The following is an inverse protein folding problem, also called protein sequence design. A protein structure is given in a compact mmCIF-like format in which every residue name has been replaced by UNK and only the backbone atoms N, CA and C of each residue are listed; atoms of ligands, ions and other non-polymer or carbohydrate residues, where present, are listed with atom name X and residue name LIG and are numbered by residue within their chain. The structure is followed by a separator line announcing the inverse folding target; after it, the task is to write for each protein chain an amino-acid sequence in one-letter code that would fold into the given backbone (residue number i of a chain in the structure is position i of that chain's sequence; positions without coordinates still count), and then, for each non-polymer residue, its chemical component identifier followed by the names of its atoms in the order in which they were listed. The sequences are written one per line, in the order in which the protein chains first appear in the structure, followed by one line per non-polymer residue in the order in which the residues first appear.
data_IF_737495042484
#
_entry.id   IF_737495042484
#
_cell.length_a   1.000
_cell.length_b   1.000
_cell.length_c   1.000
_cell.angle_alpha   90.00
_cell.angle_beta   90.00
_cell.angle_gamma   90.00
#
_symmetry.space_group_name_H-M   'P 1'
#
loop_
_entity.id
_entity.type
_entity.pdbx_description
1 polymer ?
#
# COMPACT_ATOMS: atom_id res chain seq x y z
N UNK A 1 -25.07 -84.50 -0.65
CA UNK A 1 -24.58 -83.96 -2.27
C UNK A 1 -24.68 -82.70 -1.77
N UNK A 2 -23.66 -81.15 -1.47
CA UNK A 2 -23.97 -80.38 -1.49
C UNK A 2 -24.24 -79.83 -2.73
N UNK A 3 -24.87 -78.31 -2.54
CA UNK A 3 -24.31 -77.45 -3.22
C UNK A 3 -24.93 -75.88 -2.13
N UNK A 4 -24.34 -74.93 -1.99
CA UNK A 4 -24.41 -73.91 -1.29
C UNK A 4 -24.54 -72.68 -2.70
N UNK A 5 -25.30 -72.12 -2.99
CA UNK A 5 -25.45 -70.84 -3.98
C UNK A 5 -24.88 -69.61 -2.55
N UNK A 6 -24.06 -69.12 -2.80
CA UNK A 6 -23.49 -67.52 -2.88
C UNK A 6 -23.69 -66.86 -3.97
N UNK A 7 -24.91 -65.96 -4.14
CA UNK A 7 -24.41 -64.94 -4.77
C UNK A 7 -23.78 -63.80 -4.24
N UNK A 8 -23.29 -63.17 -5.37
CA UNK A 8 -21.84 -61.84 -5.08
C UNK A 8 -22.32 -60.92 -6.27
N UNK A 9 -23.09 -59.87 -6.16
CA UNK A 9 -23.15 -58.40 -6.54
C UNK A 9 -21.89 -57.68 -6.63
N UNK A 10 -21.73 -57.61 -8.50
CA UNK A 10 -20.25 -56.80 -8.75
C UNK A 10 -20.78 -55.39 -8.55
N UNK A 11 -20.22 -54.14 -7.68
CA UNK A 11 -20.10 -52.92 -8.11
C UNK A 11 -19.70 -52.30 -9.52
N UNK A 12 -20.03 -52.01 -10.21
CA UNK A 12 -19.32 -50.91 -11.49
C UNK A 12 -19.44 -49.86 -10.66
N UNK A 13 -18.30 -49.33 -11.04
CA UNK A 13 -17.44 -47.85 -11.02
C UNK A 13 -17.63 -47.20 -12.24
N UNK A 14 -18.16 -46.41 -12.67
CA UNK A 14 -17.93 -45.64 -13.92
C UNK A 14 -17.19 -44.38 -14.11
N UNK A 15 -16.26 -44.71 -14.71
CA UNK A 15 -15.25 -43.55 -14.61
C UNK A 15 -15.73 -42.56 -16.02
N UNK A 16 -16.18 -41.43 -15.64
CA UNK A 16 -16.06 -40.12 -16.41
C UNK A 16 -15.06 -40.02 -16.89
N UNK A 17 -14.10 -39.58 -17.77
CA UNK A 17 -12.70 -38.72 -18.37
C UNK A 17 -13.94 -37.91 -18.91
N UNK A 18 -13.42 -36.48 -18.34
CA UNK A 18 -13.59 -35.32 -18.76
C UNK A 18 -12.42 -34.18 -19.51
N UNK A 19 -12.55 -34.70 -20.66
CA UNK A 19 -11.19 -34.19 -21.42
C UNK A 19 -11.08 -32.65 -21.37
N UNK A 20 -10.33 -32.07 -20.35
CA UNK A 20 -9.77 -31.27 -21.16
C UNK A 20 -9.13 -30.41 -22.15
N UNK A 21 -9.70 -29.58 -23.01
CA UNK A 21 -9.32 -29.06 -24.21
C UNK A 21 -8.48 -27.75 -22.91
N UNK A 22 -7.38 -28.06 -23.51
CA UNK A 22 -6.08 -26.55 -22.99
C UNK A 22 -6.57 -25.73 -24.69
N UNK A 23 -7.63 -24.20 -24.36
CA UNK A 23 -7.12 -23.26 -24.76
C UNK A 23 -5.67 -22.50 -24.29
N UNK A 24 -5.05 -21.88 -25.52
CA UNK A 24 -4.10 -21.26 -25.31
C UNK A 24 -4.16 -19.61 -24.76
N UNK A 25 -4.93 -19.48 -23.75
CA UNK A 25 -5.51 -18.39 -23.51
C UNK A 25 -4.44 -17.23 -22.37
N UNK A 26 -3.82 -16.13 -23.16
CA UNK A 26 -2.72 -15.53 -22.55
C UNK A 26 -3.00 -15.59 -21.32
N UNK A 27 -1.69 -15.76 -20.31
CA UNK A 27 -1.89 -15.66 -19.19
C UNK A 27 -1.70 -14.40 -18.41
N UNK A 28 -2.69 -13.74 -18.13
CA UNK A 28 -3.14 -12.92 -17.07
C UNK A 28 -3.35 -13.18 -15.65
N UNK A 29 -2.17 -12.78 -15.31
CA UNK A 29 -1.94 -13.14 -13.95
C UNK A 29 -3.00 -12.00 -13.13
N UNK A 30 -4.23 -12.76 -13.14
CA UNK A 30 -5.09 -11.97 -11.74
C UNK A 30 -4.34 -12.42 -10.44
N UNK A 31 -3.61 -10.76 -10.31
CA UNK A 31 -3.43 -10.81 -9.00
C UNK A 31 -4.85 -10.02 -8.18
N UNK A 32 -4.96 -10.93 -7.62
CA UNK A 32 -6.54 -10.31 -6.77
C UNK A 32 -6.25 -9.34 -6.03
N UNK A 33 -6.67 -8.20 -6.48
CA UNK A 33 -6.58 -7.03 -5.67
C UNK A 33 -7.47 -7.04 -4.03
N UNK A 34 -7.31 -6.70 -2.97
CA UNK A 34 -7.80 -6.71 -2.21
C UNK A 34 -9.30 -5.53 -1.96
N UNK A 35 -10.10 -5.88 -1.35
CA UNK A 35 -11.08 -4.45 -1.09
C UNK A 35 -10.40 -3.99 0.27
N UNK A 36 -10.85 -2.66 0.17
CA UNK A 36 -10.84 -2.19 1.48
C UNK A 36 -11.71 -1.11 1.51
N UNK A 37 -11.15 -0.65 2.98
CA UNK A 37 -12.13 0.88 3.71
C UNK A 37 -11.32 1.75 3.39
N UNK A 38 -11.90 3.33 2.79
CA UNK A 38 -11.04 4.07 2.76
C UNK A 38 -11.77 5.65 3.37
N UNK A 39 -10.89 6.54 3.20
CA UNK A 39 -11.54 7.67 4.10
C UNK A 39 -12.13 7.05 5.38
N UNK A 40 -11.74 6.04 6.04
CA UNK A 40 -12.21 5.52 7.47
C UNK A 40 -12.21 6.59 8.75
N UNK A 41 -13.12 7.05 9.25
CA UNK A 41 -13.19 7.90 10.29
C UNK A 41 -13.66 7.45 11.42
N UNK A 42 -12.95 7.86 13.02
CA UNK A 42 -13.53 6.65 13.84
C UNK A 42 -14.02 7.86 15.07
N UNK A 43 -14.77 7.64 15.68
CA UNK A 43 -15.34 8.47 17.13
C UNK A 43 -16.04 7.49 17.94
N UNK A 44 -15.87 8.26 19.44
CA UNK A 44 -16.35 7.80 20.17
C UNK A 44 -17.71 7.67 21.04
N UNK A 45 -18.55 7.27 20.10
CA UNK A 45 -20.08 6.89 20.99
C UNK A 45 -20.13 6.74 22.04
N UNK A 46 -20.05 6.44 22.47
CA UNK A 46 -20.27 5.80 24.23
C UNK A 46 -18.76 5.73 24.81
N UNK A 47 -18.47 5.67 26.25
CA UNK A 47 -17.44 5.04 26.99
C UNK A 47 -16.53 3.51 26.99
N UNK A 48 -15.75 3.72 25.97
CA UNK A 48 -15.05 2.27 25.30
C UNK A 48 -16.58 1.55 24.03
N UNK A 49 -16.87 2.57 23.37
CA UNK A 49 -17.79 2.37 22.51
C UNK A 49 -17.53 3.48 21.35
N UNK A 50 -17.58 2.75 19.86
CA UNK A 50 -16.99 3.06 19.16
C UNK A 50 -17.56 3.49 17.74
N UNK A 51 -17.26 4.95 17.14
CA UNK A 51 -18.09 4.16 15.44
C UNK A 51 -17.13 4.76 14.38
N UNK A 52 -17.59 3.52 13.45
CA UNK A 52 -16.48 3.89 12.23
C UNK A 52 -17.30 4.21 10.76
N UNK A 53 -16.92 5.69 10.37
CA UNK A 53 -17.90 5.63 9.11
C UNK A 53 -16.31 6.07 7.79
N UNK A 54 -17.08 5.37 6.71
CA UNK A 54 -15.96 4.98 5.80
C UNK A 54 -16.91 5.11 4.44
N UNK A 55 -15.98 4.50 3.51
CA UNK A 55 -16.12 3.94 2.11
C UNK A 55 -15.68 2.75 1.40
N UNK A 56 -15.87 1.66 1.38
CA UNK A 56 -15.93 0.36 1.02
C UNK A 56 -15.63 0.46 -0.70
N UNK A 57 -14.32 0.51 -1.11
CA UNK A 57 -14.11 0.47 -2.39
C UNK A 57 -13.22 -1.51 -2.97
N UNK A 58 -13.39 -0.88 -4.45
CA UNK A 58 -12.81 -2.49 -4.93
C UNK A 58 -11.37 -2.37 -4.93
N UNK A 59 -10.91 -3.14 -5.92
CA UNK A 59 -9.61 -3.44 -6.15
C UNK A 59 -8.83 -2.57 -7.41
N UNK A 60 -10.21 -1.20 -7.48
CA UNK A 60 -9.48 -0.47 -8.58
C UNK A 60 -9.77 0.97 -8.43
N UNK A 61 -10.05 1.05 -6.87
CA UNK A 61 -10.14 2.10 -5.82
C UNK A 61 -11.34 2.91 -5.80
N UNK A 62 -12.90 2.12 -6.55
CA UNK A 62 -13.74 2.46 -6.80
C UNK A 62 -15.21 2.27 -5.87
N UNK A 63 -15.80 3.01 -5.40
CA UNK A 63 -16.80 2.85 -4.63
C UNK A 63 -17.43 1.66 -5.04
N UNK A 64 -18.07 0.79 -4.14
CA UNK A 64 -18.25 -0.71 -4.27
C UNK A 64 -19.17 -1.23 -3.57
N UNK A 65 -20.28 -2.16 -3.82
CA UNK A 65 -21.35 -2.79 -3.03
C UNK A 65 -20.63 -4.06 -2.22
N UNK A 66 -20.65 -3.96 -1.43
CA UNK A 66 -20.13 -5.21 -0.29
C UNK A 66 -20.54 -5.04 1.27
N UNK A 67 -19.41 -5.63 2.13
CA UNK A 67 -19.84 -6.32 3.30
C UNK A 67 -18.75 -5.20 3.91
N UNK A 68 -19.25 -4.16 5.12
CA UNK A 68 -17.93 -4.03 6.17
C UNK A 68 -18.78 -4.86 7.37
N UNK A 69 -17.63 -5.37 8.24
CA UNK A 69 -17.69 -5.97 9.46
C UNK A 69 -16.79 -5.71 10.15
N UNK A 70 -16.98 -5.14 11.20
CA UNK A 70 -15.84 -5.01 12.81
C UNK A 70 -16.72 -4.99 13.93
N UNK A 71 -16.22 -5.96 14.49
CA UNK A 71 -16.53 -6.68 16.02
C UNK A 71 -18.02 -6.72 16.49
N UNK A 72 -18.13 -7.87 14.88
CA UNK A 72 -19.56 -8.35 14.62
C UNK A 72 -20.66 -7.67 14.60
N UNK A 73 -20.70 -6.34 14.16
CA UNK A 73 -21.61 -5.30 13.14
C UNK A 73 -20.66 -5.34 11.86
N UNK A 74 -22.31 -5.54 11.22
CA UNK A 74 -22.10 -5.65 9.20
C UNK A 74 -23.07 -4.57 9.02
N UNK A 75 -22.66 -4.08 7.71
CA UNK A 75 -23.37 -3.31 6.98
C UNK A 75 -23.15 -3.53 5.25
N UNK A 76 -24.23 -3.89 4.84
CA UNK A 76 -23.73 -3.81 3.24
C UNK A 76 -23.71 -2.97 2.62
N UNK A 77 -23.00 -2.25 1.97
CA UNK A 77 -22.93 -1.13 1.04
C UNK A 77 -23.09 -0.48 -0.30
N UNK A 78 -24.31 -1.40 -0.28
CA UNK A 78 -24.75 -1.34 -2.06
C UNK A 78 -25.78 0.18 -2.37
N UNK A 79 -25.91 1.13 -1.16
CA UNK A 79 -26.69 2.19 -1.68
C UNK A 79 -28.03 2.00 -0.14
N UNK A 80 -28.50 2.95 -0.56
CA UNK A 80 -30.36 3.04 0.11
C UNK A 80 -30.91 1.93 0.40
N UNK A 81 -31.26 1.58 2.21
CA UNK A 81 -32.16 0.30 1.51
C UNK A 81 -31.27 -0.87 2.13
N UNK A 82 -29.58 -0.58 2.10
CA UNK A 82 -28.95 -1.65 2.57
C UNK A 82 -28.78 -2.25 3.92
N UNK A 83 -28.62 -3.68 4.12
CA UNK A 83 -29.08 -4.22 5.35
C UNK A 83 -28.13 -3.94 6.05
N UNK A 84 -28.08 -4.59 7.74
CA UNK A 84 -27.50 -4.34 8.39
C UNK A 84 -27.69 -5.96 9.74
N UNK A 85 -26.26 -6.51 10.09
CA UNK A 85 -26.29 -7.37 10.69
C UNK A 85 -27.48 -7.40 11.92
N UNK A 86 -27.28 -7.00 12.48
CA UNK A 86 -27.99 -6.30 13.58
C UNK A 86 -29.54 -6.21 13.48
N UNK A 87 -30.03 -6.00 11.99
CA UNK A 87 -31.70 -5.99 11.42
C UNK A 87 -31.38 -4.30 11.51
N UNK A 88 -32.79 -4.24 10.50
CA UNK A 88 -32.87 -2.68 10.09
C UNK A 88 -32.13 -2.75 8.44
N UNK A 89 -32.29 -1.07 8.21
CA UNK A 89 -31.57 -0.41 6.62
C UNK A 89 -31.03 0.60 6.91
N UNK A 90 -30.00 1.07 6.32
CA UNK A 90 -29.48 2.10 6.40
C UNK A 90 -29.98 2.93 4.96
N UNK A 91 -30.13 4.98 4.78
CA UNK A 91 -30.33 5.49 3.89
C UNK A 91 -28.63 5.90 3.18
N UNK A 92 -27.67 5.14 3.45
CA UNK A 92 -26.28 5.36 3.16
C UNK A 92 -26.19 5.67 1.39
N UNK A 93 -25.53 6.72 0.96
CA UNK A 93 -25.19 6.69 -0.49
C UNK A 93 -24.42 5.06 -0.80
N UNK A 94 -23.89 4.29 -1.85
CA UNK A 94 -23.74 3.52 -2.40
C UNK A 94 -22.03 3.55 -2.27
N UNK A 95 -21.69 2.36 -1.39
CA UNK A 95 -19.76 2.45 -1.45
C UNK A 95 -19.72 3.04 -0.09
N UNK A 96 -20.72 3.84 1.13
CA UNK A 96 -20.58 4.00 2.24
C UNK A 96 -21.22 3.04 3.13
N UNK A 97 -20.39 3.04 4.42
CA UNK A 97 -20.33 1.96 5.53
C UNK A 97 -20.34 3.32 6.98
N UNK A 98 -21.39 3.27 7.90
CA UNK A 98 -21.45 3.58 9.71
C UNK A 98 -21.85 2.10 10.32
N UNK A 99 -20.67 2.05 10.99
CA UNK A 99 -20.97 0.99 11.96
C UNK A 99 -20.80 1.43 13.39
N UNK A 100 -21.62 1.24 14.14
CA UNK A 100 -21.95 1.88 15.59
C UNK A 100 -21.84 0.95 16.37
N UNK A 101 -21.21 1.59 17.54
CA UNK A 101 -21.64 0.51 19.27
C UNK A 101 -20.30 -0.88 19.03
N UNK A 102 -19.18 -0.33 18.28
CA UNK A 102 -18.10 -1.10 18.23
C UNK A 102 -17.54 -1.52 19.53
N UNK A 103 -17.09 -2.26 20.03
CA UNK A 103 -16.06 -2.76 20.94
C UNK A 103 -14.85 -2.68 21.04
N UNK A 104 -14.23 -2.79 21.35
CA UNK A 104 -12.38 -2.86 20.83
C UNK A 104 -12.15 -4.20 21.35
N UNK A 105 -11.52 -4.69 20.93
CA UNK A 105 -10.59 -6.57 20.70
C UNK A 105 -9.90 -5.68 22.00
N UNK A 106 -9.62 -6.87 22.63
CA UNK A 106 -8.51 -6.90 23.95
C UNK A 106 -7.28 -6.36 23.54
N UNK A 107 -6.54 -6.10 23.15
CA UNK A 107 -5.93 -4.99 22.44
C UNK A 107 -5.86 -3.81 22.31
N UNK A 108 -7.06 -3.22 22.53
CA UNK A 108 -7.36 -1.55 22.22
C UNK A 108 -7.76 -1.07 21.06
N UNK A 109 -8.15 -2.40 19.76
CA UNK A 109 -7.92 -2.30 18.39
C UNK A 109 -9.47 -2.37 18.52
N UNK A 110 -9.81 -2.14 16.64
CA UNK A 110 -11.30 -2.45 15.97
C UNK A 110 -10.40 -3.41 14.71
N UNK A 111 -10.83 -4.20 14.51
CA UNK A 111 -10.87 -5.24 13.24
C UNK A 111 -11.77 -5.14 12.25
N UNK A 112 -11.50 -4.25 11.03
CA UNK A 112 -12.37 -3.82 9.85
C UNK A 112 -11.99 -4.74 8.89
N UNK A 113 -13.08 -5.58 8.78
CA UNK A 113 -12.90 -6.71 7.31
C UNK A 113 -13.66 -6.27 6.98
N UNK A 114 -13.80 -6.34 5.04
CA UNK A 114 -14.53 -6.35 4.07
C UNK A 114 -14.59 -7.02 3.15
N UNK A 115 -15.73 -7.05 2.38
CA UNK A 115 -15.81 -7.89 1.19
C UNK A 115 -16.35 -7.56 0.35
N UNK A 116 -15.61 -7.44 -1.31
CA UNK A 116 -16.36 -6.74 -2.42
C UNK A 116 -16.28 -7.99 -2.94
N UNK A 117 -17.70 -8.01 -3.95
CA UNK A 117 -17.52 -9.57 -4.33
C UNK A 117 -16.54 -9.50 -5.84
N UNK A 118 -16.02 -10.45 -6.36
CA UNK A 118 -15.15 -10.80 -7.24
C UNK A 118 -13.56 -9.91 -6.56
N UNK A 119 -13.45 -9.69 -5.11
CA UNK A 119 -11.94 -9.16 -4.80
C UNK A 119 -11.80 -10.31 -3.06
N UNK A 120 -10.20 -10.22 -3.16
CA UNK A 120 -10.03 -10.62 -2.09
C UNK A 120 -10.71 -9.64 -0.77
N UNK A 121 -11.04 -10.67 0.48
CA UNK A 121 -11.46 -9.53 1.36
C UNK A 121 -10.00 -8.94 2.26
N UNK A 122 -10.75 -7.69 2.26
CA UNK A 122 -9.43 -6.87 2.83
C UNK A 122 -9.46 -6.82 4.72
N UNK A 123 -8.21 -6.75 5.26
CA UNK A 123 -8.30 -6.58 6.43
C UNK A 123 -7.77 -5.08 7.20
N UNK A 124 -8.30 -4.57 7.71
CA UNK A 124 -7.94 -2.99 8.36
C UNK A 124 -7.80 -3.31 10.13
N UNK A 125 -6.41 -2.72 11.03
CA UNK A 125 -6.66 -2.62 12.28
C UNK A 125 -6.87 -1.13 12.53
N UNK A 126 -7.60 -0.89 13.41
CA UNK A 126 -8.01 0.72 13.88
C UNK A 126 -7.95 0.78 15.32
N UNK A 127 -7.02 1.49 15.81
CA UNK A 127 -6.99 1.95 17.13
C UNK A 127 -7.05 3.69 17.40
N UNK A 128 -8.94 3.11 17.83
CA UNK A 128 -9.61 4.26 17.80
C UNK A 128 -9.04 5.73 19.14
N UNK A 129 -7.99 4.86 20.14
CA UNK A 129 -7.59 5.40 21.33
C UNK A 129 -6.93 6.58 21.04
N UNK A 130 -6.38 7.09 20.03
CA UNK A 130 -5.10 8.09 19.77
C UNK A 130 -3.62 8.04 20.15
N UNK A 131 -4.13 6.63 20.36
CA UNK A 131 -2.12 6.13 21.19
C UNK A 131 -1.66 5.08 19.72
N UNK A 132 -1.99 5.55 18.38
CA UNK A 132 -1.14 5.24 17.48
C UNK A 132 -0.85 4.22 17.33
N UNK A 133 -1.40 3.29 17.57
CA UNK A 133 -0.95 1.68 17.46
C UNK A 133 -0.84 0.92 16.34
N UNK A 134 -1.33 1.84 15.69
CA UNK A 134 -1.27 1.44 14.04
C UNK A 134 -0.05 1.55 13.87
N UNK A 135 1.00 0.36 13.49
CA UNK A 135 2.36 0.71 12.78
C UNK A 135 2.27 1.28 11.47
N UNK A 136 2.85 2.03 10.65
CA UNK A 136 3.11 1.99 9.07
C UNK A 136 4.31 0.85 8.63
N UNK A 137 4.00 0.98 7.66
CA UNK A 137 4.92 0.05 6.71
C UNK A 137 5.84 0.56 5.45
N UNK A 138 7.31 0.38 5.78
CA UNK A 138 7.94 1.10 4.50
C UNK A 138 9.15 -0.05 4.41
N UNK A 139 9.38 0.04 2.95
CA UNK A 139 10.55 -0.09 2.26
C UNK A 139 11.16 0.40 1.15
N UNK A 140 12.31 0.35 0.84
CA UNK A 140 12.98 1.22 0.00
C UNK A 140 13.34 0.23 -1.78
N UNK A 141 13.25 1.07 -2.65
CA UNK A 141 13.59 0.81 -3.81
C UNK A 141 14.34 1.96 -4.80
N UNK A 142 15.44 1.37 -5.55
CA UNK A 142 15.61 2.09 -6.10
C UNK A 142 15.73 2.14 -7.64
N UNK A 143 15.37 3.03 -8.72
CA UNK A 143 15.18 2.91 -10.04
C UNK A 143 16.86 3.56 -10.77
N UNK A 144 17.42 4.59 -10.37
CA UNK A 144 18.68 4.60 -11.15
C UNK A 144 20.03 3.26 -10.41
N UNK A 145 20.02 3.54 -11.91
CA UNK A 145 21.55 2.55 -12.26
C UNK A 145 22.66 3.26 -12.43
N UNK A 146 23.77 2.77 -12.30
CA UNK A 146 25.05 3.02 -12.33
C UNK A 146 25.50 2.55 -13.16
N UNK A 147 26.15 3.30 -14.47
CA UNK A 147 26.83 2.29 -15.59
C UNK A 147 27.67 1.40 -15.79
N UNK A 148 28.74 1.22 -14.27
CA UNK A 148 29.61 0.57 -14.38
C UNK A 148 29.80 -0.54 -13.33
N UNK A 149 28.73 -0.32 -12.27
CA UNK A 149 28.06 -1.56 -10.97
C UNK A 149 27.18 -1.22 -10.78
N UNK A 150 26.95 -2.27 -9.79
CA UNK A 150 25.19 -1.77 -8.79
C UNK A 150 25.99 -0.42 -7.87
N UNK A 151 23.93 0.03 -7.98
CA UNK A 151 24.08 1.36 -7.12
C UNK A 151 23.38 0.94 -5.81
N UNK A 152 23.78 1.06 -5.00
CA UNK A 152 23.16 0.64 -3.09
C UNK A 152 22.64 2.35 -2.79
N UNK A 153 21.31 2.21 -2.41
CA UNK A 153 19.95 3.21 -2.04
C UNK A 153 19.82 2.65 -0.46
N UNK A 154 20.15 3.50 0.44
CA UNK A 154 19.78 3.29 1.86
C UNK A 154 18.71 4.38 2.14
N UNK A 155 17.98 4.21 3.07
CA UNK A 155 16.98 5.04 3.80
C UNK A 155 16.99 4.63 5.34
N UNK A 156 17.04 5.77 6.14
CA UNK A 156 16.59 5.27 7.82
C UNK A 156 16.01 6.37 8.11
N UNK A 157 15.08 5.88 8.58
CA UNK A 157 13.74 6.47 9.02
C UNK A 157 13.80 5.78 11.08
N UNK A 158 13.65 6.40 11.80
CA UNK A 158 13.17 5.92 13.54
C UNK A 158 14.64 5.20 13.75
N UNK A 159 16.10 5.51 13.12
CA UNK A 159 17.12 4.26 13.37
C UNK A 159 16.82 2.98 12.43
N UNK A 160 15.96 2.93 11.87
CA UNK A 160 15.94 1.61 11.09
C UNK A 160 16.24 1.86 9.60
N UNK A 161 17.15 1.30 8.93
CA UNK A 161 17.65 1.50 7.61
C UNK A 161 17.08 0.33 7.14
N UNK A 162 16.53 0.37 5.71
CA UNK A 162 16.42 -0.07 4.81
C UNK A 162 17.21 -0.40 3.50
N UNK A 163 17.84 -1.47 2.85
CA UNK A 163 18.70 -0.79 1.38
C UNK A 163 17.60 -2.20 -0.11
N UNK A 164 18.40 -1.29 -0.56
CA UNK A 164 17.62 -1.57 -1.89
C UNK A 164 19.14 -1.53 -3.03
N UNK A 165 19.69 -2.30 -3.77
CA UNK A 165 20.38 -2.59 -4.47
C UNK A 165 19.93 -2.38 -6.21
N UNK A 166 19.79 -1.10 -6.94
CA UNK A 166 19.75 -1.03 -8.11
C UNK A 166 20.52 -1.68 -9.20
N UNK A 167 20.62 -2.06 -10.45
CA UNK A 167 21.31 -2.56 -11.88
C UNK A 167 22.50 -1.59 -12.36
N UNK A 168 23.37 -2.48 -12.94
CA UNK A 168 24.08 -1.46 -13.43
C UNK A 168 23.15 -1.22 -15.03
N UNK A 169 23.70 0.30 -15.31
CA UNK A 169 22.22 0.69 -16.51
C UNK A 169 23.05 0.02 -17.82
N UNK A 170 22.15 -1.02 -18.40
CA UNK A 170 21.31 -1.35 -19.16
C UNK A 170 21.43 -2.99 -19.03
N UNK A 171 21.90 -3.54 -18.05
CA UNK A 171 21.04 -4.79 -17.49
C UNK A 171 19.66 -4.77 -17.17
N UNK A 172 19.30 -6.32 -17.78
CA UNK A 172 17.31 -6.66 -17.13
C UNK A 172 17.53 -7.05 -16.27
N UNK A 173 18.26 -6.79 -14.99
CA UNK A 173 18.52 -7.07 -13.60
C UNK A 173 17.12 -5.97 -12.94
N UNK A 174 16.75 -6.72 -11.95
CA UNK A 174 15.99 -5.94 -11.46
C UNK A 174 16.76 -5.33 -9.93
N UNK A 175 16.09 -4.26 -9.27
CA UNK A 175 16.47 -3.80 -8.16
C UNK A 175 16.21 -4.74 -6.99
N UNK A 176 16.78 -5.04 -5.79
CA UNK A 176 16.50 -5.66 -4.35
C UNK A 176 15.59 -4.70 -3.70
N UNK A 177 14.61 -5.39 -3.33
CA UNK A 177 13.97 -5.11 -2.17
C UNK A 177 14.03 -5.95 -0.61
N UNK A 178 14.53 -4.93 0.10
CA UNK A 178 14.58 -5.73 1.30
C UNK A 178 12.96 -5.48 1.87
N UNK A 179 13.10 -6.58 2.76
CA UNK A 179 11.62 -6.69 4.08
C UNK A 179 11.23 -5.92 4.80
N UNK A 180 9.89 -5.03 4.48
CA UNK A 180 9.56 -3.86 5.21
C UNK A 180 9.81 -3.64 6.32
N UNK A 181 10.07 -2.70 7.08
CA UNK A 181 10.03 -2.29 8.42
C UNK A 181 9.04 -1.41 8.87
N UNK A 182 8.88 -1.33 9.90
CA UNK A 182 7.63 -0.75 11.18
C UNK A 182 8.27 0.73 11.49
N UNK A 183 7.05 1.42 11.26
CA UNK A 183 7.47 2.97 11.95
C UNK A 183 5.99 2.91 12.75
N UNK A 184 5.99 3.91 13.69
CA UNK A 184 4.87 4.39 14.35
C UNK A 184 4.25 6.04 13.29
N UNK A 185 2.83 6.08 13.09
CA UNK A 185 2.54 6.73 12.84
C UNK A 185 2.62 8.90 12.54
N UNK A 186 2.41 9.11 11.67
CA UNK A 186 2.85 10.90 12.01
C UNK A 186 3.94 11.14 11.15
N UNK A 187 4.36 12.66 11.47
CA UNK A 187 5.56 12.82 10.43
C UNK A 187 6.67 12.44 10.77
N UNK A 188 7.17 12.00 10.36
CA UNK A 188 8.77 11.21 10.50
C UNK A 188 10.03 11.72 9.76
N UNK A 189 11.30 11.94 10.34
CA UNK A 189 12.49 12.54 9.38
C UNK A 189 13.01 11.48 8.82
N UNK A 190 13.59 11.58 7.32
CA UNK A 190 14.49 10.77 7.09
C UNK A 190 15.86 10.70 6.74
N UNK A 191 16.49 9.99 6.43
CA UNK A 191 18.09 10.65 6.10
C UNK A 191 18.03 9.11 4.74
N UNK A 192 18.88 9.65 3.77
CA UNK A 192 18.59 8.73 2.71
C UNK A 192 20.36 8.68 2.36
N UNK A 193 20.81 7.88 1.25
CA UNK A 193 21.92 8.14 0.69
C UNK A 193 22.06 6.86 -0.66
N UNK A 194 22.56 7.13 -1.40
CA UNK A 194 23.01 6.63 -2.85
C UNK A 194 24.41 6.37 -3.38
N UNK A 195 25.08 5.28 -3.40
CA UNK A 195 26.58 5.03 -3.92
C UNK A 195 26.43 3.88 -5.18
N UNK A 196 27.28 4.22 -6.19
CA UNK A 196 27.80 3.46 -7.11
C UNK A 196 28.74 2.52 -6.46
N UNK A 197 28.48 1.04 -6.51
CA UNK A 197 29.96 -0.05 -5.41
C UNK A 197 31.41 0.12 -6.19
N UNK A 198 31.27 0.38 -7.20
CA UNK A 198 32.61 0.24 -8.15
C UNK A 198 33.01 1.90 -8.27
N UNK A 199 32.68 2.74 -7.48
CA UNK A 199 33.26 4.08 -7.98
C UNK A 199 33.81 5.02 -6.31
N UNK A 200 35.14 5.62 -6.72
CA UNK A 200 35.20 6.64 -5.46
C UNK A 200 34.20 8.01 -5.59
N UNK A 201 33.16 7.60 -6.19
CA UNK A 201 32.15 8.64 -6.38
C UNK A 201 31.29 8.87 -4.34
N UNK A 202 31.33 9.80 -4.29
CA UNK A 202 31.15 10.16 -3.23
C UNK A 202 29.46 10.03 -2.53
N UNK A 203 29.03 9.40 -1.74
CA UNK A 203 27.34 9.27 -1.70
C UNK A 203 26.60 10.55 -1.65
N UNK A 204 25.74 10.26 -2.90
CA UNK A 204 24.96 11.34 -2.67
C UNK A 204 23.86 11.18 -1.54
N UNK A 205 23.30 12.28 -0.43
CA UNK A 205 22.85 12.47 0.38
C UNK A 205 21.59 13.02 0.12
N UNK A 206 20.72 12.52 0.67
CA UNK A 206 19.41 13.07 0.61
C UNK A 206 18.98 12.88 2.50
N UNK A 207 18.02 13.98 2.48
CA UNK A 207 17.03 14.12 3.81
C UNK A 207 15.79 15.00 3.74
N UNK A 208 15.12 14.26 4.75
CA UNK A 208 13.42 14.85 4.37
C UNK A 208 12.35 14.42 5.80
N UNK A 209 10.92 14.57 4.93
CA UNK A 209 9.78 14.47 6.06
C UNK A 209 9.06 13.60 5.47
N UNK A 210 7.93 12.34 6.10
CA UNK A 210 7.25 12.08 5.31
C UNK A 210 6.03 11.79 6.53
N UNK A 211 4.91 11.76 6.29
CA UNK A 211 3.65 11.51 6.60
C UNK A 211 3.30 9.93 6.79
N UNK A 212 3.37 9.01 7.77
CA UNK A 212 3.08 8.07 7.56
C UNK A 212 1.60 7.93 8.28
N UNK A 213 0.44 6.89 7.56
CA UNK A 213 -0.89 7.07 8.09
C UNK A 213 -0.91 5.37 8.94
N UNK A 214 -1.88 5.60 9.86
CA UNK A 214 -2.12 3.91 10.31
C UNK A 214 -2.19 2.89 9.43
N UNK A 215 -1.45 1.98 9.64
CA UNK A 215 -1.38 0.31 9.00
C UNK A 215 -1.57 0.64 7.50
N UNK A 216 -1.11 2.10 6.76
CA UNK A 216 -0.78 1.82 5.44
C UNK A 216 0.76 1.63 5.16
N UNK A 217 1.21 1.09 3.85
CA UNK A 217 2.07 0.48 3.56
C UNK A 217 3.15 1.74 2.76
N UNK A 218 4.17 1.80 2.73
CA UNK A 218 4.61 2.83 1.65
C UNK A 218 6.20 2.68 1.14
N UNK A 219 6.47 2.70 0.41
CA UNK A 219 7.76 2.97 -0.77
C UNK A 219 8.41 3.75 -0.98
N UNK A 220 9.79 4.53 -0.79
CA UNK A 220 10.49 4.94 -0.98
C UNK A 220 11.13 4.94 -2.18
N UNK A 221 10.89 5.55 -3.15
CA UNK A 221 11.28 4.98 -4.64
C UNK A 221 12.08 6.57 -4.92
N UNK A 222 14.23 5.62 -5.05
CA UNK A 222 14.75 6.55 -5.52
C UNK A 222 14.79 7.14 -7.25
N UNK A 223 14.55 8.14 -7.93
CA UNK A 223 14.32 7.87 -9.19
C UNK A 223 15.19 9.41 -9.58
N UNK A 224 15.16 9.36 -11.12
CA UNK A 224 16.04 10.98 -11.64
C UNK A 224 14.30 11.87 -11.54
N UNK A 225 14.44 13.05 -11.19
CA UNK A 225 13.37 13.93 -12.21
C UNK A 225 14.43 14.84 -12.57
N UNK A 226 14.43 14.94 -14.05
CA UNK A 226 15.44 15.51 -14.79
C UNK A 226 16.94 15.02 -14.58
N UNK A 227 17.94 16.25 -14.29
CA UNK A 227 19.14 15.81 -14.64
C UNK A 227 19.52 15.54 -12.86
N UNK A 228 18.45 15.20 -11.39
CA UNK A 228 18.56 15.35 -10.45
C UNK A 228 18.02 14.10 -9.38
N UNK A 229 19.10 13.51 -8.49
CA UNK A 229 18.10 12.21 -8.31
C UNK A 229 17.27 12.79 -6.99
N UNK A 230 15.71 12.01 -6.52
CA UNK A 230 15.05 12.53 -5.78
C UNK A 230 14.22 11.23 -5.57
N UNK A 231 14.21 11.15 -4.19
CA UNK A 231 13.53 10.22 -3.12
C UNK A 231 11.63 10.64 -3.63
N UNK A 232 10.57 9.80 -4.12
CA UNK A 232 9.14 9.66 -3.81
C UNK A 232 8.56 8.68 -3.18
N UNK A 233 7.93 9.07 -2.56
CA UNK A 233 7.07 8.11 -1.66
C UNK A 233 5.57 7.74 -2.27
N UNK A 234 5.28 6.56 -2.27
CA UNK A 234 3.81 5.77 -2.91
C UNK A 234 3.68 5.40 -1.53
N UNK A 235 1.74 5.44 -1.32
CA UNK A 235 1.46 4.94 -0.29
C UNK A 235 1.20 3.13 -1.41
N UNK A 236 1.34 2.04 -0.97
CA UNK A 236 1.03 0.77 -1.78
C UNK A 236 0.15 0.07 -0.70
N UNK A 237 -0.53 -1.38 -1.29
CA UNK A 237 -1.27 -1.86 -0.96
C UNK A 237 -0.27 -2.67 0.27
N UNK A 238 -0.97 -3.03 1.43
CA UNK A 238 -0.32 -3.66 2.27
C UNK A 238 -0.04 -5.25 1.91
N UNK A 239 0.47 -5.83 0.76
CA UNK A 239 0.73 -7.54 1.24
C UNK A 239 0.62 -8.43 2.32
N UNK A 240 -0.29 -9.62 2.51
CA UNK A 240 -0.57 -9.78 4.16
C UNK A 240 0.40 -10.73 4.55
N UNK A 241 1.59 -10.91 3.69
CA UNK A 241 2.62 -11.92 3.82
C UNK A 241 3.97 -11.24 3.46
N UNK A 242 5.19 -11.54 3.63
CA UNK A 242 6.51 -11.60 3.67
C UNK A 242 7.42 -12.02 2.50
N UNK A 243 6.45 -11.68 1.42
CA UNK A 243 7.30 -11.94 0.37
C UNK A 243 6.51 -10.42 -0.61
N UNK A 244 7.17 -9.65 -0.58
CA UNK A 244 7.50 -8.78 -1.84
C UNK A 244 8.32 -9.02 -3.13
N UNK A 245 6.99 -10.14 -3.57
CA UNK A 245 7.58 -10.45 -5.20
C UNK A 245 7.11 -9.22 -5.92
N UNK A 246 8.18 -8.61 -7.02
CA UNK A 246 7.68 -7.80 -7.66
C UNK A 246 7.22 -7.35 -8.44
N UNK A 247 6.70 -5.98 -7.95
CA UNK A 247 6.23 -4.79 -9.58
C UNK A 247 7.04 -5.01 -10.62
N UNK A 248 6.91 -5.04 -11.43
CA UNK A 248 7.69 -4.67 -13.12
C UNK A 248 6.15 -3.85 -13.50
N UNK A 249 6.60 -2.87 -14.18
CA UNK A 249 5.78 -1.49 -14.94
C UNK A 249 4.94 -0.57 -14.08
N UNK A 250 6.02 0.74 -14.00
CA UNK A 250 5.01 1.55 -13.83
C UNK A 250 4.98 1.72 -15.63
N UNK A 251 3.70 1.52 -15.73
CA UNK A 251 2.83 2.34 -16.75
C UNK A 251 1.73 3.34 -16.12
N UNK A 252 2.34 4.87 -16.24
CA UNK A 252 1.86 5.87 -16.23
C UNK A 252 1.22 5.81 -14.34
N UNK A 253 1.44 6.43 -13.62
CA UNK A 253 1.35 7.12 -12.59
C UNK A 253 1.64 8.51 -12.32
N UNK A 254 0.44 9.41 -12.39
CA UNK A 254 0.49 10.70 -12.00
C UNK A 254 1.02 11.30 -11.04
N UNK A 255 2.16 12.44 -10.73
CA UNK A 255 3.10 11.79 -9.51
C UNK A 255 2.64 13.20 -8.64
N UNK A 256 2.43 12.72 -7.69
CA UNK A 256 1.77 13.53 -7.10
C UNK A 256 2.93 14.65 -5.95
N UNK A 257 2.41 15.84 -6.20
CA UNK A 257 3.32 17.04 -6.47
C UNK A 257 3.81 17.49 -5.04
N UNK A 258 5.22 17.48 -4.90
CA UNK A 258 5.69 18.03 -3.77
C UNK A 258 5.67 19.63 -3.77
N UNK A 259 5.79 19.98 -2.22
CA UNK A 259 5.44 21.56 -2.21
C UNK A 259 6.88 22.03 -2.35
N UNK A 260 6.81 22.85 -2.60
CA UNK A 260 8.52 23.75 -3.09
C UNK A 260 9.41 23.84 -1.93
N UNK A 261 10.55 22.97 -1.70
CA UNK A 261 11.69 23.15 -0.60
C UNK A 261 12.37 24.83 -0.75
N UNK A 262 11.88 25.80 0.21
CA UNK A 262 12.42 27.15 0.24
C UNK A 262 14.07 27.31 0.02
N UNK A 263 14.19 27.49 -1.06
CA UNK A 263 15.89 27.86 -1.16
C UNK A 263 16.20 29.05 -0.04
N UNK A 264 16.69 28.78 0.59
CA UNK A 264 17.02 29.71 1.09
C UNK A 264 18.75 30.57 0.66
N UNK A 265 18.64 31.15 -0.35
CA UNK A 265 19.70 32.11 -0.61
C UNK A 265 19.85 33.54 -0.05
N UNK A 266 20.81 33.57 0.63
CA UNK A 266 21.16 35.11 1.33
C UNK A 266 21.85 35.01 -0.02
N UNK A 267 21.28 36.28 -0.73
CA UNK A 267 21.60 37.21 -1.56
C UNK A 267 21.84 38.61 -0.59
N UNK A 268 22.95 38.80 -0.97
CA UNK A 268 23.80 40.01 -0.35
C UNK A 268 23.94 41.00 -1.77
N UNK A 269 23.09 42.64 -1.07
CA UNK A 269 23.43 43.82 -1.89
C UNK A 269 24.39 44.49 -1.25
N UNK A 270 25.20 45.08 -2.23
CA UNK A 270 26.31 46.26 -2.36
C UNK A 270 26.38 47.15 -3.24
N UNK A 271 25.53 47.99 -4.23
CA UNK A 271 25.89 48.82 -4.33
C UNK A 271 26.91 49.65 -5.49
N UNK A 272 26.00 49.63 -6.33
CA UNK A 272 26.85 50.69 -8.00
C UNK A 272 26.04 51.71 -7.83
N UNK A 273 26.69 52.98 -7.30
CA UNK A 273 26.07 54.71 -7.29
C UNK A 273 26.98 55.56 -8.45
N UNK A 274 27.15 55.57 -9.39
CA UNK A 274 26.62 57.10 -9.76
C UNK A 274 26.50 57.71 -11.09
N UNK A 275 25.67 57.77 -12.17
CA UNK A 275 25.43 58.82 -13.12
C UNK A 275 26.52 60.01 -13.05
N UNK A 276 26.98 60.02 -15.05
CA UNK A 276 26.55 61.66 -15.17
C UNK A 276 26.70 60.97 -16.79
N UNK A 277 25.77 61.43 -17.73
CA UNK A 277 25.60 62.63 -18.19
C UNK A 277 26.86 62.99 -19.52
N UNK A 278 26.37 62.63 -20.50
CA UNK A 278 26.18 63.55 -21.87
C UNK A 278 26.70 62.93 -22.80
N UNK A 279 25.49 63.04 -24.05
CA UNK A 279 25.96 63.29 -25.50
C UNK A 279 26.22 64.65 -26.17
N UNK A 280 26.95 65.12 -27.19
CA UNK A 280 26.71 64.59 -28.62
C UNK A 280 26.90 63.38 -28.64
#
# INVERSE_FOLDING_TARGET
MSYVSLTKIAVLTLFVACSAMAENSPNVSFQPAESKGTSVTWTQDNPGRWRLIGNLVDSNNRLACGLALASGKCMFTCGPGSPRCEGGTHTMSFGSFDLRDLPTEPDGTIILQTFVAGNIPGRQVIDPSGSSSGQARWTAVTEVCCTRSSLNFTITIDGVTKTSVGPQCGSNTQSTIELAATTSVGTKKYTASSACSSGNDEPISFSGTVAFSPNSCYLAINTFSGNQEVINWEEVSCNSSANLVILPQVDDATPMNTLPQNQSNSVEPSEEYKKHKNSP
#
